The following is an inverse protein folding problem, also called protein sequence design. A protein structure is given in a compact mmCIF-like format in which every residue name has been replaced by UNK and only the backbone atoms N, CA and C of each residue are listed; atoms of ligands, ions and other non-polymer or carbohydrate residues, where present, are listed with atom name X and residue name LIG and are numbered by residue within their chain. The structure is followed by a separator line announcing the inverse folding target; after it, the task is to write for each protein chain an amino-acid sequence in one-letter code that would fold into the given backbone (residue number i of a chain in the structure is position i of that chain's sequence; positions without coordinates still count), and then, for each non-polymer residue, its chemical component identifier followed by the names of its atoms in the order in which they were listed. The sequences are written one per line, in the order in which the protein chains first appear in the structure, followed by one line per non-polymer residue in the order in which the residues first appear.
data_IF_900303692194
#
_entry.id   IF_900303692194
#
_cell.length_a   1.000
_cell.length_b   1.000
_cell.length_c   1.000
_cell.angle_alpha   90.00
_cell.angle_beta   90.00
_cell.angle_gamma   90.00
#
_symmetry.space_group_name_H-M   'P 1'
#
loop_
_entity.id
_entity.type
_entity.pdbx_description
1 polymer ?
#
# COMPACT_ATOMS: atom_id res chain seq x y z
N UNK A 1 21.32 51.13 45.92
CA UNK A 1 21.32 49.71 45.82
C UNK A 1 20.12 49.33 45.44
N UNK A 2 20.07 48.95 43.71
CA UNK A 2 19.11 48.55 42.76
C UNK A 2 19.15 47.52 42.46
N UNK A 3 18.49 46.38 42.98
CA UNK A 3 18.37 44.92 42.94
C UNK A 3 17.31 44.84 41.05
N UNK A 4 18.06 44.27 40.09
CA UNK A 4 17.04 44.39 39.07
C UNK A 4 16.80 42.92 39.15
N UNK A 5 15.79 42.25 38.95
CA UNK A 5 15.31 40.97 38.57
C UNK A 5 15.06 41.08 37.38
N UNK A 6 15.98 40.18 36.73
CA UNK A 6 15.67 39.19 35.29
C UNK A 6 14.48 38.28 35.22
N UNK A 7 13.76 38.78 34.82
CA UNK A 7 12.51 37.67 34.84
C UNK A 7 13.03 37.39 33.49
N UNK A 8 13.37 36.20 33.41
CA UNK A 8 13.44 35.03 32.29
C UNK A 8 12.24 34.58 31.76
N UNK A 9 11.88 35.29 30.43
CA UNK A 9 10.41 34.05 29.37
C UNK A 9 11.13 33.27 29.16
N UNK A 10 10.69 32.18 29.53
CA UNK A 10 10.90 30.62 29.19
C UNK A 10 9.95 30.57 28.00
N UNK A 11 10.59 30.86 26.56
CA UNK A 11 9.24 30.31 25.50
C UNK A 11 9.78 28.54 25.30
N UNK A 12 8.17 28.42 25.89
CA UNK A 12 7.86 26.81 25.58
C UNK A 12 7.90 26.67 23.92
N UNK A 13 8.26 25.69 23.24
CA UNK A 13 8.73 25.71 22.13
C UNK A 13 7.52 24.33 21.91
N UNK A 14 6.13 24.61 21.95
CA UNK A 14 5.31 23.09 21.62
C UNK A 14 5.68 22.90 20.32
N UNK A 15 6.43 21.87 20.50
CA UNK A 15 7.21 20.52 19.30
C UNK A 15 5.40 19.96 18.23
N UNK A 16 4.52 20.77 17.71
CA UNK A 16 3.50 19.74 17.13
C UNK A 16 4.55 18.81 16.45
N UNK A 17 4.25 17.54 16.62
CA UNK A 17 4.19 15.99 15.73
C UNK A 17 3.00 16.22 15.22
N UNK A 18 3.57 16.61 13.70
CA UNK A 18 2.75 15.94 12.60
C UNK A 18 2.64 14.66 12.16
N UNK A 19 1.83 13.63 13.03
CA UNK A 19 1.83 11.86 13.30
C UNK A 19 1.24 12.41 10.85
N UNK A 20 2.40 12.36 10.27
CA UNK A 20 2.21 11.57 9.27
C UNK A 20 1.44 10.46 8.73
N UNK A 21 0.28 10.20 9.07
CA UNK A 21 -0.35 8.91 8.56
C UNK A 21 0.29 8.16 7.20
N UNK A 22 0.91 7.31 7.66
CA UNK A 22 1.51 6.31 6.49
C UNK A 22 0.65 5.71 6.23
N UNK A 23 0.33 5.55 4.84
CA UNK A 23 -0.37 4.82 4.04
C UNK A 23 -0.08 3.24 3.96
N UNK A 24 -1.10 1.92 4.64
CA UNK A 24 -0.94 1.27 5.39
C UNK A 24 -1.20 0.37 4.30
N UNK A 25 -0.62 -0.49 3.48
CA UNK A 25 -1.08 -1.37 2.63
C UNK A 25 -0.93 -3.12 2.97
N UNK A 26 -2.10 -3.66 2.84
CA UNK A 26 -2.41 -5.25 2.54
C UNK A 26 -2.53 -5.77 1.61
N UNK A 27 -2.50 -7.45 1.55
CA UNK A 27 -2.94 -8.17 0.38
C UNK A 27 -3.79 -9.26 0.94
N UNK A 28 -4.52 -9.17 -0.04
CA UNK A 28 -5.82 -10.43 -0.01
C UNK A 28 -5.02 -11.84 0.44
N UNK A 29 -4.89 -12.47 1.28
CA UNK A 29 -4.79 -13.84 1.97
C UNK A 29 -4.98 -15.03 0.60
N UNK A 30 -6.67 -14.95 0.44
CA UNK A 30 -6.78 -15.90 -0.22
C UNK A 30 -7.91 -15.68 -1.28
N UNK A 31 -8.42 -16.54 -2.39
CA UNK A 31 -8.79 -16.00 -3.24
C UNK A 31 -10.65 -16.54 -2.81
N UNK A 32 -11.28 -15.90 -3.36
CA UNK A 32 -12.60 -15.86 -3.33
C UNK A 32 -13.16 -14.78 -1.65
N UNK A 33 -12.26 -13.96 -1.31
CA UNK A 33 -12.56 -13.37 -0.32
C UNK A 33 -13.69 -12.22 -0.31
N UNK A 34 -14.54 -12.19 0.60
CA UNK A 34 -16.25 -11.86 0.47
C UNK A 34 -15.24 -10.42 0.90
N UNK A 35 -15.80 -9.46 -0.06
CA UNK A 35 -16.00 -7.65 0.46
C UNK A 35 -17.44 -7.13 0.78
N UNK A 36 -17.58 -6.64 1.85
CA UNK A 36 -19.05 -6.11 2.44
C UNK A 36 -19.11 -4.79 2.15
N UNK A 37 -20.18 -4.18 2.45
CA UNK A 37 -21.20 -2.72 2.62
C UNK A 37 -20.66 -2.50 4.03
N UNK A 38 -20.50 -3.38 4.98
CA UNK A 38 -20.69 -3.34 6.63
C UNK A 38 -19.87 -3.86 7.40
N UNK A 39 -19.00 -3.84 8.52
CA UNK A 39 -18.13 -4.52 9.50
C UNK A 39 -19.25 -5.60 10.01
N UNK A 40 -19.76 -6.35 9.34
CA UNK A 40 -20.69 -7.83 10.03
C UNK A 40 -20.47 -8.67 8.28
N UNK A 41 -20.66 -9.75 8.66
CA UNK A 41 -20.92 -11.00 8.20
C UNK A 41 -22.38 -10.95 7.77
N UNK A 42 -23.03 -10.40 8.00
CA UNK A 42 -24.09 -10.15 7.57
C UNK A 42 -24.49 -9.05 6.61
N UNK A 43 -23.78 -7.90 6.24
CA UNK A 43 -23.57 -7.27 5.15
C UNK A 43 -23.52 -7.93 4.14
N UNK A 44 -24.22 -6.71 2.84
CA UNK A 44 -24.43 -6.64 1.85
C UNK A 44 -23.08 -7.68 1.58
N UNK A 45 -22.68 -8.51 0.80
CA UNK A 45 -21.87 -9.14 -0.13
C UNK A 45 -21.56 -7.79 -1.51
N UNK A 46 -20.29 -6.96 -1.71
CA UNK A 46 -20.18 -6.38 -2.72
C UNK A 46 -19.70 -7.10 -4.09
N UNK A 47 -18.81 -8.05 -3.28
CA UNK A 47 -17.91 -8.74 -4.58
C UNK A 47 -16.46 -9.25 -3.96
N UNK A 48 -16.03 -10.64 -4.62
CA UNK A 48 -14.82 -11.26 -4.22
C UNK A 48 -13.54 -10.60 -5.15
N UNK A 49 -12.57 -10.35 -3.68
CA UNK A 49 -11.33 -9.98 -4.15
C UNK A 49 -10.72 -11.65 -4.18
N UNK A 50 -9.44 -11.36 -5.36
CA UNK A 50 -8.17 -12.22 -5.71
C UNK A 50 -7.38 -12.65 -4.77
N UNK A 51 -6.59 -13.18 -4.14
CA UNK A 51 -5.67 -13.45 -3.21
C UNK A 51 -4.40 -12.58 -4.15
N UNK A 52 -3.47 -12.26 -3.35
CA UNK A 52 -2.74 -11.39 -3.88
C UNK A 52 -2.45 -9.86 -4.13
N UNK A 53 -4.52 -9.38 -4.34
CA UNK A 53 -5.09 -8.01 -4.39
C UNK A 53 -4.44 -7.05 -3.59
N UNK A 54 -3.97 -5.70 -3.82
CA UNK A 54 -3.57 -4.99 -2.70
C UNK A 54 -5.03 -4.18 -2.18
N UNK A 55 -4.53 -4.07 -1.24
CA UNK A 55 -5.39 -2.93 -0.76
C UNK A 55 -4.95 -1.76 0.41
N UNK A 56 -5.70 -0.67 0.27
CA UNK A 56 -5.23 0.15 1.35
C UNK A 56 -6.19 0.41 2.54
N UNK A 57 -5.27 0.12 3.92
CA UNK A 57 -6.73 -0.11 5.08
C UNK A 57 -6.92 1.48 5.93
N UNK A 58 -7.81 1.54 5.56
CA UNK A 58 -8.28 3.19 5.66
C UNK A 58 -8.82 2.81 7.47
N UNK A 59 -9.60 1.99 7.57
CA UNK A 59 -10.28 2.28 9.34
C UNK A 59 -9.94 0.46 9.93
N UNK A 60 -9.22 0.07 10.99
CA UNK A 60 -8.92 -1.12 11.39
C UNK A 60 -10.02 -1.09 13.12
N UNK A 61 -10.80 -1.97 12.73
CA UNK A 61 -11.74 -2.66 13.96
C UNK A 61 -10.78 -4.00 14.37
N UNK A 62 -12.04 -4.50 15.39
CA UNK A 62 -11.10 -5.64 16.30
C UNK A 62 -11.33 -6.58 14.79
N UNK A 63 -12.21 -6.81 14.26
CA UNK A 63 -12.26 -8.23 12.95
C UNK A 63 -12.19 -7.97 11.77
N UNK A 64 -12.47 -6.45 11.46
CA UNK A 64 -13.00 -5.98 10.15
C UNK A 64 -11.72 -4.71 9.96
N UNK A 65 -11.45 -4.62 9.02
CA UNK A 65 -10.73 -3.56 8.00
C UNK A 65 -11.92 -3.04 7.59
N UNK A 66 -11.69 -1.26 6.93
CA UNK A 66 -12.47 -0.66 5.67
C UNK A 66 -11.34 -0.98 4.90
N UNK A 67 -11.15 -0.86 3.81
CA UNK A 67 -10.22 -1.09 2.86
C UNK A 67 -10.61 -0.18 1.79
N UNK A 68 -9.57 0.40 0.70
CA UNK A 68 -9.84 0.96 -0.67
C UNK A 68 -8.88 0.17 -1.30
N UNK A 69 -9.34 0.49 -2.72
CA UNK A 69 -8.84 -0.60 -3.66
C UNK A 69 -8.72 0.76 -5.10
N UNK A 70 -7.45 -0.11 -5.83
CA UNK A 70 -6.63 0.64 -7.04
C UNK A 70 -7.99 1.58 -7.74
N UNK A 71 -9.12 1.63 -7.74
CA UNK A 71 -10.27 2.17 -8.28
C UNK A 71 -10.90 3.69 -7.42
N UNK A 72 -10.37 3.25 -5.95
CA UNK A 72 -10.71 4.19 -4.96
C UNK A 72 -12.25 3.97 -4.42
N UNK A 73 -12.76 2.64 -4.87
CA UNK A 73 -13.67 1.87 -3.76
C UNK A 73 -13.52 1.49 -2.68
N UNK A 74 -14.38 1.79 -1.44
CA UNK A 74 -14.43 1.18 -0.44
C UNK A 74 -15.42 0.32 0.37
N UNK A 75 -14.71 -1.01 0.82
CA UNK A 75 -15.23 -1.84 1.01
C UNK A 75 -14.61 -2.47 2.90
N UNK A 76 -15.39 -3.78 3.57
CA UNK A 76 -15.25 -4.28 4.51
C UNK A 76 -14.69 -5.59 3.98
N UNK A 77 -13.63 -5.69 5.02
CA UNK A 77 -13.49 -7.09 4.61
C UNK A 77 -12.81 -7.53 6.16
N UNK A 78 -13.07 -8.71 6.54
CA UNK A 78 -12.28 -9.41 7.82
C UNK A 78 -11.05 -9.67 8.19
N UNK A 79 -10.18 -8.91 9.06
CA UNK A 79 -8.66 -9.66 9.05
C UNK A 79 -8.27 -10.16 9.02
N UNK A 80 -8.71 -11.12 9.01
CA UNK A 80 -8.18 -12.80 9.30
C UNK A 80 -7.78 -12.97 7.65
N UNK A 81 -8.66 -12.23 6.55
CA UNK A 81 -7.96 -12.35 5.41
C UNK A 81 -7.15 -11.59 4.51
N UNK A 82 -6.76 -11.07 5.79
CA UNK A 82 -5.94 -9.55 5.32
C UNK A 82 -4.11 -10.45 5.40
N UNK A 83 -3.09 -10.09 4.79
CA UNK A 83 -1.95 -10.78 4.72
C UNK A 83 -0.82 -9.40 4.44
N UNK A 84 0.03 -9.45 5.61
CA UNK A 84 1.17 -8.81 5.24
C UNK A 84 1.88 -8.21 4.63
N UNK A 85 1.94 -9.65 3.32
CA UNK A 85 2.65 -9.50 2.05
C UNK A 85 2.45 -8.35 1.34
N UNK A 86 3.61 -7.62 1.12
CA UNK A 86 2.95 -6.10 0.23
C UNK A 86 3.27 -7.01 -1.41
N UNK A 87 1.95 -6.33 -1.79
CA UNK A 87 1.21 -6.52 -3.33
C UNK A 87 1.37 -5.19 -4.02
N UNK A 88 1.53 -5.04 -5.38
CA UNK A 88 1.65 -3.71 -5.99
C UNK A 88 0.76 -4.17 -7.01
N UNK A 89 -0.52 -3.67 -7.64
CA UNK A 89 -1.26 -4.00 -8.56
C UNK A 89 -0.52 -3.18 -10.13
N UNK A 90 -0.03 -3.55 -11.32
CA UNK A 90 -0.04 -2.82 -12.33
C UNK A 90 -1.61 -1.88 -12.37
N UNK A 91 -1.15 -0.44 -12.71
CA UNK A 91 -1.75 0.40 -13.13
C UNK A 91 -2.32 1.40 -14.46
N UNK A 92 -1.21 0.56 -15.22
CA UNK A 92 -1.36 0.97 -16.71
C UNK A 92 -1.23 -0.58 -17.29
N UNK A 93 -1.21 0.12 -19.13
CA UNK A 93 -2.21 -1.15 -19.80
C UNK A 93 -1.20 -1.99 -19.74
N UNK A 94 -0.03 -1.73 -20.37
CA UNK A 94 1.53 -2.61 -20.00
C UNK A 94 2.84 -1.86 -19.04
N UNK A 95 3.19 -2.77 -18.24
CA UNK A 95 4.27 -2.43 -17.46
C UNK A 95 5.32 -2.78 -17.99
N UNK A 96 6.90 -2.44 -17.99
CA UNK A 96 7.50 -2.98 -18.42
C UNK A 96 8.61 -3.53 -17.48
N UNK A 97 8.90 -4.65 -16.91
CA UNK A 97 10.08 -5.07 -15.99
C UNK A 97 10.68 -5.55 -16.37
N UNK A 98 12.45 -4.54 -15.62
CA UNK A 98 13.58 -4.64 -16.84
C UNK A 98 14.33 -4.98 -15.27
N UNK A 99 15.84 -5.26 -16.00
CA UNK A 99 16.42 -6.37 -15.06
C UNK A 99 17.57 -5.53 -14.35
N UNK A 100 17.23 -4.46 -14.31
CA UNK A 100 17.67 -3.40 -14.05
C UNK A 100 17.15 -1.82 -13.31
N UNK A 101 17.21 -1.18 -12.63
CA UNK A 101 16.55 0.07 -11.90
C UNK A 101 17.08 1.17 -13.52
N UNK A 102 16.43 0.89 -14.28
CA UNK A 102 17.16 1.76 -15.69
C UNK A 102 16.44 1.33 -17.02
N UNK A 103 16.02 2.62 -17.57
CA UNK A 103 14.81 2.34 -18.91
C UNK A 103 15.66 1.67 -20.54
N UNK A 104 17.37 1.83 -19.66
CA UNK A 104 18.07 1.02 -20.95
C UNK A 104 18.19 -0.52 -20.26
N UNK A 105 17.53 -1.07 -19.75
CA UNK A 105 17.85 -2.57 -18.99
C UNK A 105 16.86 -3.50 -19.77
N UNK A 106 17.48 -4.60 -20.28
CA UNK A 106 17.02 -5.80 -20.86
C UNK A 106 15.63 -5.47 -20.60
N UNK A 107 14.62 -5.83 -21.05
CA UNK A 107 13.22 -6.50 -20.72
C UNK A 107 13.15 -7.90 -19.77
N UNK A 108 12.56 -8.28 -18.68
CA UNK A 108 12.51 -9.12 -18.09
C UNK A 108 10.95 -10.48 -18.39
N UNK A 109 9.99 -9.56 -18.21
CA UNK A 109 8.65 -9.64 -18.87
C UNK A 109 8.06 -8.09 -18.87
N UNK A 110 6.99 -8.69 -19.66
CA UNK A 110 5.51 -7.23 -19.24
C UNK A 110 4.34 -7.75 -18.46
N UNK A 111 3.96 -6.93 -17.78
CA UNK A 111 2.65 -7.19 -16.96
C UNK A 111 1.51 -6.33 -17.58
N UNK A 112 0.46 -6.75 -17.50
CA UNK A 112 -0.92 -6.53 -18.07
C UNK A 112 -1.16 -5.56 -17.09
N UNK A 113 -2.25 -4.51 -16.97
CA UNK A 113 -2.93 -3.88 -16.25
C UNK A 113 -3.65 -5.10 -15.12
N UNK A 114 -3.93 -4.68 -13.72
CA UNK A 114 -4.76 -5.77 -12.87
C UNK A 114 -3.71 -6.78 -12.56
N UNK A 115 -2.44 -7.01 -13.18
CA UNK A 115 -1.60 -7.90 -12.75
C UNK A 115 -0.88 -7.66 -11.26
N UNK A 116 -0.64 -8.36 -10.03
CA UNK A 116 -0.76 -8.19 -8.95
C UNK A 116 0.94 -8.66 -9.00
N UNK A 117 2.10 -8.16 -8.36
CA UNK A 117 3.60 -8.26 -8.38
C UNK A 117 3.79 -7.84 -6.97
N UNK A 118 4.81 -9.02 -6.38
CA UNK A 118 4.98 -8.93 -4.92
C UNK A 118 6.23 -7.70 -4.67
N UNK A 119 5.99 -6.91 -3.68
CA UNK A 119 7.16 -5.63 -3.57
C UNK A 119 8.11 -6.03 -2.88
N UNK A 120 9.27 -6.54 -3.54
CA UNK A 120 10.48 -6.69 -2.31
C UNK A 120 11.29 -5.89 -2.19
N UNK A 121 11.74 -4.72 -2.73
CA UNK A 121 12.38 -4.05 -2.49
C UNK A 121 11.95 -2.16 -3.27
N UNK A 122 12.50 -1.38 -2.27
CA UNK A 122 12.03 0.13 -2.46
C UNK A 122 13.83 0.44 -3.25
N UNK A 123 14.21 0.90 -4.36
CA UNK A 123 14.99 1.59 -5.04
C UNK A 123 15.53 3.02 -4.39
N UNK A 124 14.38 3.85 -4.37
CA UNK A 124 15.04 5.31 -4.13
C UNK A 124 14.90 6.03 -5.20
N UNK A 125 14.42 5.39 -6.82
CA UNK A 125 15.09 6.07 -7.60
C UNK A 125 13.94 6.26 -8.40
N UNK A 126 13.11 5.86 -8.00
CA UNK A 126 11.55 6.22 -8.56
C UNK A 126 11.20 4.38 -9.26
N UNK A 127 12.07 3.49 -8.79
CA UNK A 127 11.64 2.10 -9.40
C UNK A 127 11.25 1.00 -8.20
N UNK A 128 10.74 -0.13 -8.29
CA UNK A 128 10.36 -1.09 -7.30
C UNK A 128 11.27 -2.38 -7.98
N UNK A 129 11.86 -3.28 -7.14
CA UNK A 129 12.42 -4.71 -6.98
C UNK A 129 10.78 -5.34 -7.20
N UNK A 130 10.57 -6.31 -7.81
CA UNK A 130 9.33 -6.91 -7.56
C UNK A 130 9.33 -8.39 -8.21
N UNK A 131 8.32 -9.37 -7.86
CA UNK A 131 8.58 -10.89 -8.15
C UNK A 131 7.12 -10.82 -8.70
N UNK A 132 7.15 -11.44 -9.96
CA UNK A 132 5.75 -12.51 -10.44
C UNK A 132 5.41 -14.28 -9.80
N UNK A 133 4.27 -13.98 -9.40
CA UNK A 133 3.82 -15.32 -9.38
C UNK A 133 4.58 -16.22 -9.72
N UNK A 134 5.16 -16.22 -10.53
CA UNK A 134 6.15 -17.31 -11.55
C UNK A 134 7.41 -17.41 -11.17
N UNK A 135 7.95 -16.63 -10.11
CA UNK A 135 8.90 -16.52 -9.60
C UNK A 135 10.31 -15.06 -10.51
N UNK A 136 9.84 -14.86 -11.58
CA UNK A 136 10.88 -14.42 -12.17
C UNK A 136 10.67 -12.58 -11.80
N UNK A 137 11.63 -12.66 -11.56
CA UNK A 137 12.36 -10.65 -10.42
C UNK A 137 12.39 -10.02 -11.36
N UNK A 138 12.53 -8.56 -11.58
CA UNK A 138 12.76 -7.27 -11.89
C UNK A 138 12.55 -6.15 -11.72
N UNK A 139 12.75 -4.89 -12.04
CA UNK A 139 12.29 -3.90 -11.58
C UNK A 139 11.33 -2.62 -12.74
N UNK A 140 9.98 -2.37 -11.56
CA UNK A 140 9.27 -1.75 -12.71
C UNK A 140 9.09 -0.43 -12.15
N UNK A 141 8.75 0.25 -12.80
CA UNK A 141 8.71 2.04 -12.16
C UNK A 141 7.60 2.34 -11.24
N UNK A 142 7.52 3.10 -10.45
CA UNK A 142 6.26 3.15 -9.25
C UNK A 142 5.79 4.10 -10.00
N UNK A 143 5.48 5.03 -11.17
CA UNK A 143 4.35 5.21 -11.60
C UNK A 143 3.67 4.20 -12.38
N UNK A 144 4.04 2.79 -12.43
CA UNK A 144 3.38 2.09 -13.24
C UNK A 144 2.61 1.36 -12.82
N UNK A 145 2.40 1.29 -11.77
CA UNK A 145 2.00 0.00 -10.40
C UNK A 145 1.32 1.30 -9.04
N UNK A 146 -0.19 0.45 -8.51
CA UNK A 146 -0.57 0.97 -6.88
C UNK A 146 -0.78 0.33 -6.09
N UNK A 147 -0.15 0.53 -5.09
CA UNK A 147 0.14 -0.02 -3.42
C UNK A 147 1.58 0.33 -3.03
N UNK A 148 2.03 1.16 -3.30
CA UNK A 148 3.23 1.69 -2.61
C UNK A 148 3.32 2.97 -1.75
#
# INVERSE_FOLDING_TARGET
MGRWHRTGLLLLATVFSSSAWALEFRSILSDRTVMYDTPSLRGKKLYLASRYYPVEVIVSLEHFAKVRDVAGELAWVEKKRLSEKRMVLVNVSLADVRQAADENAALVFQAERNVALELLEYTNTGWLKVRHPDGATGFVRISQVWGT
#
